data_IF_989132301572
#
_entry.id   IF_989132301572
#
_cell.length_a   1.000
_cell.length_b   1.000
_cell.length_c   1.000
_cell.angle_alpha   90.00
_cell.angle_beta   90.00
_cell.angle_gamma   90.00
#
_symmetry.space_group_name_H-M   'P 1'
#
loop_
_entity.id
_entity.type
_entity.pdbx_description
1 polymer ?
#
# COMPACT_ATOMS: atom_id res chain seq x y z
N UNK A 1 21.79 -5.56 18.49
CA UNK A 1 22.09 -5.27 17.22
C UNK A 1 21.37 -4.51 16.85
N UNK A 2 21.57 -3.32 16.57
CA UNK A 2 20.66 -2.13 15.95
C UNK A 2 20.75 -1.94 14.78
N UNK A 3 19.88 -2.73 13.69
CA UNK A 3 19.73 -1.94 12.33
C UNK A 3 19.44 -0.59 11.56
N UNK A 4 20.37 0.50 11.43
CA UNK A 4 20.44 1.95 10.98
C UNK A 4 19.48 1.85 10.10
N UNK A 5 18.19 2.69 10.67
CA UNK A 5 17.03 2.92 9.39
C UNK A 5 17.74 3.92 9.02
N UNK A 6 18.71 3.40 7.64
CA UNK A 6 19.12 4.68 7.12
C UNK A 6 19.26 4.59 5.80
N UNK A 7 18.80 3.87 4.71
CA UNK A 7 18.36 3.33 3.22
C UNK A 7 17.43 2.61 2.76
N UNK A 8 16.20 3.13 3.85
CA UNK A 8 15.24 3.27 2.95
C UNK A 8 14.07 4.26 2.51
N UNK A 9 14.68 5.42 1.66
CA UNK A 9 13.97 6.22 1.50
C UNK A 9 12.63 6.44 0.75
N UNK A 10 11.65 6.30 1.45
CA UNK A 10 10.32 6.63 0.63
C UNK A 10 10.23 7.41 -0.02
N UNK A 11 9.20 6.76 -1.26
CA UNK A 11 8.89 7.67 -2.73
C UNK A 11 7.62 8.17 -2.12
N UNK A 12 6.76 7.17 -1.92
CA UNK A 12 5.26 7.59 -1.86
C UNK A 12 4.96 6.79 -0.52
N UNK A 13 3.60 7.37 0.25
CA UNK A 13 3.36 6.61 1.22
C UNK A 13 1.84 6.99 1.09
N UNK A 14 0.79 5.38 0.60
CA UNK A 14 -0.43 5.68 0.87
C UNK A 14 -0.98 5.25 2.26
N UNK A 15 -2.00 5.77 3.26
CA UNK A 15 -2.65 5.51 4.15
C UNK A 15 -3.83 4.21 3.82
N UNK A 16 -4.03 3.45 4.59
CA UNK A 16 -5.33 2.93 4.20
C UNK A 16 -6.07 2.43 5.41
N UNK A 17 -7.64 2.96 4.92
CA UNK A 17 -8.40 2.57 6.06
C UNK A 17 -9.56 1.09 5.60
N UNK A 18 -8.52 0.69 6.86
CA UNK A 18 -9.39 -0.83 6.91
C UNK A 18 -10.39 -0.96 8.25
N UNK A 19 -11.11 0.49 8.82
CA UNK A 19 -11.75 0.06 9.28
C UNK A 19 -13.57 -0.70 8.87
N UNK A 20 -13.48 -0.38 7.31
CA UNK A 20 -14.57 -1.39 7.27
C UNK A 20 -14.57 -2.40 6.01
N UNK A 21 -13.46 -2.72 5.58
CA UNK A 21 -12.64 -3.80 4.30
C UNK A 21 -11.40 -4.47 4.52
N UNK A 22 -11.18 -5.36 4.18
CA UNK A 22 -9.85 -5.56 3.66
C UNK A 22 -8.70 -5.24 3.23
N UNK A 23 -8.14 -4.89 3.14
CA UNK A 23 -6.56 -4.37 2.34
C UNK A 23 -6.66 -4.83 0.86
N UNK A 24 -7.13 -5.67 0.10
CA UNK A 24 -7.33 -6.25 -1.25
C UNK A 24 -8.76 -4.83 -1.36
N UNK A 25 -9.90 -5.06 -1.11
CA UNK A 25 -10.79 -4.53 -1.15
C UNK A 25 -10.53 -2.73 -0.95
N UNK A 26 -9.57 -2.30 -0.19
CA UNK A 26 -9.20 -0.61 -0.04
C UNK A 26 -8.36 -0.70 -0.95
N UNK A 27 -7.31 -1.52 -1.75
CA UNK A 27 -6.15 -0.77 -2.48
C UNK A 27 -7.07 -1.19 -3.79
N UNK A 28 -8.36 -1.48 -4.16
CA UNK A 28 -8.88 -1.63 -5.58
C UNK A 28 -9.39 -0.62 -5.26
N UNK A 29 -10.41 -0.30 -4.14
CA UNK A 29 -11.28 1.03 -4.24
C UNK A 29 -10.37 2.57 -4.15
N UNK A 30 -9.48 2.15 -3.39
CA UNK A 30 -8.38 3.65 -3.67
C UNK A 30 -7.77 3.79 -5.35
N UNK A 31 -7.47 2.42 -5.88
CA UNK A 31 -6.91 2.34 -7.52
C UNK A 31 -7.92 2.64 -8.25
N UNK A 32 -9.54 2.59 -8.33
CA UNK A 32 -10.29 3.25 -9.10
C UNK A 32 -10.59 4.36 -9.25
N UNK A 33 -10.30 5.30 -7.59
CA UNK A 33 -11.18 6.20 -6.97
C UNK A 33 -9.71 7.09 -8.12
N UNK A 34 -8.05 7.21 -7.56
CA UNK A 34 -7.08 7.61 -8.36
C UNK A 34 -6.83 6.99 -10.04
N UNK A 35 -7.67 6.23 -10.23
CA UNK A 35 -7.82 6.12 -11.91
C UNK A 35 -8.37 7.06 -12.14
N UNK A 36 -9.79 7.21 -11.59
CA UNK A 36 -10.89 8.03 -12.26
C UNK A 36 -10.54 9.30 -12.29
N UNK A 37 -9.59 10.07 -10.82
CA UNK A 37 -9.12 11.41 -11.29
C UNK A 37 -8.61 11.39 -12.20
N UNK A 38 -7.02 10.66 -12.01
CA UNK A 38 -6.27 10.46 -13.84
C UNK A 38 -6.95 10.80 -14.81
N UNK A 39 -8.05 10.32 -15.07
CA UNK A 39 -8.45 9.96 -16.34
C UNK A 39 -9.24 11.20 -17.09
N UNK A 40 -10.14 11.90 -15.65
CA UNK A 40 -10.66 13.07 -15.68
C UNK A 40 -10.11 14.39 -15.53
N UNK A 41 -8.27 14.55 -15.49
CA UNK A 41 -7.95 15.83 -15.46
C UNK A 41 -6.58 15.96 -16.39
N UNK A 42 -6.58 16.77 -17.27
CA UNK A 42 -5.27 16.90 -18.40
C UNK A 42 -4.31 17.37 -17.91
N UNK A 43 -4.09 18.13 -16.39
CA UNK A 43 -2.90 18.60 -15.99
C UNK A 43 -2.95 17.51 -14.15
N UNK A 44 -2.30 16.13 -14.29
CA UNK A 44 -2.23 15.30 -13.38
C UNK A 44 -1.01 15.80 -12.83
N UNK A 45 -1.27 15.43 -11.66
CA UNK A 45 0.37 15.45 -10.85
C UNK A 45 0.56 14.29 -11.23
N UNK A 46 2.37 14.64 -10.65
CA UNK A 46 3.27 12.98 -10.99
C UNK A 46 3.40 12.19 -9.76
N UNK A 47 2.43 13.13 -8.29
CA UNK A 47 2.11 12.32 -7.02
C UNK A 47 1.17 11.20 -7.66
N UNK A 48 0.08 11.89 -8.86
CA UNK A 48 -1.21 10.80 -8.76
C UNK A 48 -0.75 9.70 -9.73
N UNK A 49 -0.16 9.76 -10.28
CA UNK A 49 0.81 8.77 -11.17
C UNK A 49 1.24 7.97 -10.55
N UNK A 50 2.45 7.99 -9.84
CA UNK A 50 2.91 7.42 -8.80
C UNK A 50 2.42 6.43 -7.44
N UNK A 51 0.93 7.30 -7.13
CA UNK A 51 0.20 6.27 -6.08
C UNK A 51 -0.94 5.79 -7.30
N UNK A 52 -0.86 5.61 -8.70
CA UNK A 52 -1.86 4.68 -8.91
C UNK A 52 -0.75 3.49 -9.76
N UNK A 53 -0.02 3.43 -9.68
CA UNK A 53 0.96 2.35 -10.03
C UNK A 53 1.88 2.02 -9.00
N UNK A 54 1.39 2.54 -7.79
CA UNK A 54 1.75 1.63 -6.21
C UNK A 54 1.02 0.31 -6.08
N UNK A 55 -0.66 1.44 -6.16
CA UNK A 55 -2.13 0.57 -6.03
C UNK A 55 -1.70 -0.23 -7.04
N UNK A 56 -1.83 -0.27 -8.48
CA UNK A 56 -1.95 -1.18 -9.19
C UNK A 56 -0.55 -2.72 -9.19
N UNK A 57 0.58 -1.75 -8.86
CA UNK A 57 1.59 -3.33 -8.55
C UNK A 57 1.37 -4.22 -7.43
N UNK A 58 0.60 -3.53 -6.17
CA UNK A 58 0.03 -3.79 -5.48
C UNK A 58 -0.74 -4.98 -5.67
N UNK A 59 -1.89 -4.88 -6.38
CA UNK A 59 -2.82 -5.32 -6.79
C UNK A 59 -2.21 -6.55 -7.40
N UNK A 60 -1.00 -6.76 -8.63
CA UNK A 60 -0.52 -7.53 -9.36
C UNK A 60 0.08 -8.39 -8.36
N UNK A 61 1.05 -8.09 -7.38
CA UNK A 61 1.79 -8.56 -6.41
C UNK A 61 1.37 -9.02 -5.31
N UNK A 62 0.73 -9.14 -4.86
CA UNK A 62 0.09 -9.38 -3.40
C UNK A 62 -0.68 -10.45 -3.57
N UNK A 63 -0.14 -11.87 -2.49
CA UNK A 63 -1.29 -12.98 -2.15
C UNK A 63 -1.79 -12.09 -1.19
N UNK A 64 -3.11 -11.46 -1.23
CA UNK A 64 -3.66 -11.34 -0.15
C UNK A 64 -4.75 -11.94 0.73
N UNK A 65 -5.16 -13.18 -0.13
CA UNK A 65 -4.93 -14.73 0.79
C UNK A 65 -4.56 -14.82 2.17
N UNK A 66 -3.14 -14.86 1.84
CA UNK A 66 -2.54 -15.24 2.60
C UNK A 66 -1.50 -14.13 3.61
N UNK A 67 -1.80 -13.01 3.58
CA UNK A 67 -1.79 -11.65 3.78
C UNK A 67 -2.80 -11.19 5.01
N UNK A 68 -3.58 -11.85 4.30
CA UNK A 68 -4.90 -12.09 5.27
C UNK A 68 -5.08 -12.72 6.49
N UNK A 69 -4.60 -13.97 6.08
CA UNK A 69 -4.74 -15.02 7.28
C UNK A 69 -3.18 -15.07 7.83
N UNK A 70 -2.43 -14.25 7.47
CA UNK A 70 -1.51 -14.17 8.59
C UNK A 70 -1.20 -12.74 9.40
N UNK A 71 -1.52 -11.91 8.91
CA UNK A 71 -2.24 -10.82 9.81
C UNK A 71 -3.21 -10.19 9.71
N UNK A 72 -3.71 -10.22 10.93
CA UNK A 72 -5.62 -10.12 11.44
C UNK A 72 -5.90 -8.76 10.92
N UNK A 73 -5.23 -7.74 11.12
CA UNK A 73 -5.18 -5.99 10.82
C UNK A 73 -4.96 -6.15 9.02
N UNK A 74 -4.48 -6.86 8.45
CA UNK A 74 -5.35 -6.77 6.88
C UNK A 74 -6.57 -7.31 6.82
N UNK A 75 -7.37 -8.09 7.46
CA UNK A 75 -8.23 -8.59 7.19
C UNK A 75 -9.43 -8.02 7.74
N UNK A 76 -9.64 -6.48 7.83
CA UNK A 76 -10.45 -5.33 7.93
C UNK A 76 -11.01 -5.46 9.52
N UNK A 77 -11.77 -4.17 9.59
CA UNK A 77 -12.49 -4.39 11.12
C UNK A 77 -11.44 -3.82 11.96
N UNK A 78 -10.76 -3.19 11.78
CA UNK A 78 -9.28 -2.55 12.27
C UNK A 78 -9.20 -1.33 12.56
N UNK A 79 -8.81 -0.80 13.43
CA UNK A 79 -8.30 0.91 13.62
C UNK A 79 -6.75 0.75 13.68
N UNK A 80 -6.08 -0.20 12.75
CA UNK A 80 -4.68 -0.37 13.15
C UNK A 80 -4.05 0.44 11.58
N UNK A 81 -3.40 1.30 12.02
CA UNK A 81 -2.64 2.41 11.41
C UNK A 81 -2.13 1.77 9.97
N UNK A 82 -2.29 1.35 8.90
CA UNK A 82 -1.95 0.45 8.09
C UNK A 82 -1.27 1.67 6.60
N UNK A 83 -0.64 1.17 6.37
CA UNK A 83 -0.25 2.20 4.40
C UNK A 83 0.60 1.16 4.12
N UNK A 84 0.63 1.27 2.71
CA UNK A 84 1.55 1.14 1.43
C UNK A 84 2.40 1.89 1.60
N UNK A 85 3.31 1.43 1.51
CA UNK A 85 5.29 2.72 0.91
C UNK A 85 5.67 1.50 -0.24
N UNK A 86 6.05 2.41 -1.06
CA UNK A 86 7.54 2.66 -1.97
C UNK A 86 8.66 2.94 -1.87
N UNK A 87 9.72 2.24 -1.83
CA UNK A 87 10.90 2.19 -1.08
C UNK A 87 11.88 3.09 -2.48
N UNK A 88 13.01 3.77 -2.66
CA UNK A 88 13.71 3.91 -3.78
C UNK A 88 14.17 2.67 -4.74
N UNK A 89 13.93 1.61 -4.15
CA UNK A 89 14.04 0.65 -5.12
C UNK A 89 13.04 0.38 -5.63
N UNK A 90 11.54 0.51 -5.50
CA UNK A 90 10.55 0.42 -6.63
C UNK A 90 10.00 -0.81 -5.73
N UNK A 91 10.72 -1.34 -4.31
CA UNK A 91 9.59 -1.93 -3.50
C UNK A 91 8.83 -2.05 -2.41
N UNK A 92 7.66 -2.82 -2.52
CA UNK A 92 6.05 -2.60 -2.18
C UNK A 92 6.32 -3.22 -0.71
N UNK A 93 6.17 -2.30 0.18
CA UNK A 93 6.03 -2.84 1.82
C UNK A 93 5.05 -2.28 2.47
N UNK A 94 4.18 -2.94 3.22
CA UNK A 94 3.15 -3.05 4.05
C UNK A 94 3.83 -1.95 5.49
N UNK A 95 3.47 -0.90 5.76
CA UNK A 95 3.58 -0.50 7.31
C UNK A 95 2.23 -0.84 8.20
N UNK A 96 2.60 -1.13 9.32
CA UNK A 96 1.52 -1.77 10.17
C UNK A 96 1.84 -1.11 11.53
N UNK A 97 1.34 0.03 12.47
CA UNK A 97 1.34 0.42 13.62
C UNK A 97 2.84 0.69 13.62
N UNK A 98 3.78 1.41 12.67
CA UNK A 98 4.94 1.76 12.83
C UNK A 98 5.79 0.25 12.73
N UNK A 99 5.71 -1.01 11.95
CA UNK A 99 6.59 -2.07 11.84
C UNK A 99 6.47 -2.10 10.54
N UNK A 100 7.30 -2.00 9.71
CA UNK A 100 7.49 -2.62 7.96
C UNK A 100 7.35 -4.23 7.68
N UNK A 101 6.61 -4.81 6.81
CA UNK A 101 6.23 -5.62 7.16
C UNK A 101 6.59 -6.14 5.16
N UNK A 102 7.50 -6.55 4.70
CA UNK A 102 7.33 -7.54 3.20
C UNK A 102 6.75 -8.61 3.57
N UNK A 103 5.49 -7.65 1.90
CA UNK A 103 4.76 -8.85 1.67
C UNK A 103 5.46 -9.79 0.83
N UNK A 104 5.72 -10.86 1.13
CA UNK A 104 6.32 -12.25 0.78
C UNK A 104 5.58 -12.64 -0.53
N UNK A 105 6.28 -13.14 -1.41
CA UNK A 105 5.57 -13.90 -2.51
C UNK A 105 5.64 -15.06 -1.84
N UNK A 106 5.09 -15.78 -1.91
CA UNK A 106 5.03 -17.23 -1.92
C UNK A 106 5.65 -18.01 -3.13
#
# INVERSE_FOLDING_TARGET
MSWPYWWFKIMVEIPLDLSSHCIHTEIKRLYNRTLSECLGNPDIDDFAEERLELLKHALELFDFPALRAKYRELAGGTDSAVALLTDDAGRIIIKMDGTVIEPTCS
#
